data_IF_072651691831
#
_entry.id   IF_072651691831
#
_cell.length_a   1.000
_cell.length_b   1.000
_cell.length_c   1.000
_cell.angle_alpha   90.00
_cell.angle_beta   90.00
_cell.angle_gamma   90.00
#
_symmetry.space_group_name_H-M   'P 1'
#
loop_
_entity.id
_entity.type
_entity.pdbx_description
1 polymer ?
#
# COMPACT_ATOMS: atom_id res chain seq x y z
N UNK A 1 -0.93 -1.87 45.07
CA UNK A 1 -1.48 -2.36 43.93
C UNK A 1 -2.24 -1.95 42.52
N UNK A 2 -3.73 -1.77 43.04
CA UNK A 2 -5.27 -1.14 42.13
C UNK A 2 -3.98 0.39 41.90
N UNK A 3 -4.10 0.92 42.79
CA UNK A 3 -3.90 2.87 42.45
C UNK A 3 -2.74 2.93 41.72
N UNK A 4 -1.50 2.23 41.58
CA UNK A 4 -0.85 2.16 40.28
C UNK A 4 -0.93 1.50 39.46
N UNK A 5 -1.97 0.72 39.32
CA UNK A 5 -2.39 0.53 37.78
C UNK A 5 -3.29 1.23 37.42
N UNK A 6 -3.76 2.06 37.85
CA UNK A 6 -4.95 3.49 37.45
C UNK A 6 -4.39 4.87 37.02
N UNK A 7 -2.84 5.34 38.00
CA UNK A 7 -1.93 5.50 37.08
C UNK A 7 -1.60 5.53 35.82
N UNK A 8 -0.79 4.28 35.93
CA UNK A 8 -0.31 3.61 35.03
C UNK A 8 -0.52 3.83 33.73
N UNK A 9 -2.27 3.55 33.95
CA UNK A 9 -3.04 2.84 32.68
C UNK A 9 -3.23 3.95 31.61
N UNK A 10 -3.69 4.85 31.94
CA UNK A 10 -4.28 5.77 31.07
C UNK A 10 -3.00 6.57 30.07
N UNK A 11 -1.32 6.90 30.73
CA UNK A 11 -0.39 7.50 29.80
C UNK A 11 0.11 5.75 29.30
N UNK A 12 0.15 4.64 29.32
CA UNK A 12 0.18 3.67 28.85
C UNK A 12 -0.59 3.32 27.33
N UNK A 13 -1.82 3.55 27.47
CA UNK A 13 -3.02 3.55 26.35
C UNK A 13 -2.46 4.79 25.49
N UNK A 14 -1.93 6.02 26.07
CA UNK A 14 -1.49 7.26 25.10
C UNK A 14 -0.45 6.74 24.47
N UNK A 15 0.37 5.78 24.91
CA UNK A 15 1.71 5.35 24.28
C UNK A 15 1.70 4.51 23.58
N UNK A 16 1.11 3.70 23.86
CA UNK A 16 0.24 2.35 23.05
C UNK A 16 -0.04 3.09 21.53
N UNK A 17 -1.38 4.34 21.91
CA UNK A 17 -2.42 4.89 21.00
C UNK A 17 -1.06 5.64 19.84
N UNK A 18 0.07 6.46 19.95
CA UNK A 18 0.98 6.53 19.50
C UNK A 18 2.19 5.49 18.99
N UNK A 19 2.42 4.50 19.70
CA UNK A 19 3.26 3.74 18.99
C UNK A 19 2.07 2.96 17.71
N UNK A 20 0.72 2.45 17.63
CA UNK A 20 -0.06 2.52 17.03
C UNK A 20 0.76 3.17 15.43
N UNK A 21 1.14 4.38 15.43
CA UNK A 21 1.53 5.11 14.10
C UNK A 21 2.57 4.73 13.54
N UNK A 22 3.43 3.43 14.55
CA UNK A 22 4.77 2.90 14.40
C UNK A 22 4.63 1.60 13.89
N UNK A 23 3.36 1.06 14.39
CA UNK A 23 2.97 -0.98 13.80
C UNK A 23 2.27 -0.72 12.89
N UNK A 24 1.34 0.77 12.01
CA UNK A 24 0.59 0.51 10.88
C UNK A 24 1.45 1.05 10.06
N UNK A 25 2.73 2.12 9.91
CA UNK A 25 3.50 2.29 9.29
C UNK A 25 4.02 0.88 8.25
N UNK A 26 4.36 -0.31 9.17
CA UNK A 26 4.62 -1.71 8.42
C UNK A 26 3.66 -2.67 7.33
N UNK A 27 2.10 -1.99 7.92
CA UNK A 27 0.94 -2.56 6.99
C UNK A 27 0.03 -1.35 6.50
N UNK A 28 0.38 -0.62 6.34
CA UNK A 28 0.47 0.63 5.66
C UNK A 28 1.23 0.96 4.33
N UNK A 29 1.45 -0.10 3.67
CA UNK A 29 1.77 -0.20 1.85
C UNK A 29 0.20 -0.51 1.14
N UNK A 30 -0.81 -0.06 1.51
CA UNK A 30 -2.29 0.04 0.69
C UNK A 30 -2.16 0.74 -0.96
N UNK A 31 -1.67 0.49 -1.80
CA UNK A 31 -1.20 1.23 -2.91
C UNK A 31 -1.32 2.55 -2.68
N UNK A 32 -0.44 3.33 -2.91
CA UNK A 32 -0.35 4.69 -2.49
C UNK A 32 -1.43 5.49 -3.40
N UNK A 33 -2.67 6.44 -2.76
CA UNK A 33 -3.08 7.22 -3.43
C UNK A 33 -2.75 7.65 -4.85
N UNK A 34 -1.74 7.81 -4.86
CA UNK A 34 -0.76 8.55 -6.43
C UNK A 34 -1.20 7.00 -7.10
N UNK A 35 -0.94 5.94 -6.45
CA UNK A 35 -0.38 4.80 -7.45
C UNK A 35 -2.33 4.28 -8.10
N UNK A 36 -2.83 4.35 -7.15
CA UNK A 36 -4.52 4.07 -7.49
C UNK A 36 -4.95 5.18 -8.57
N UNK A 37 -4.77 6.67 -7.96
CA UNK A 37 -4.62 7.64 -8.90
C UNK A 37 -4.42 7.20 -10.81
N UNK A 38 -3.05 7.20 -10.62
CA UNK A 38 -2.16 6.68 -11.64
C UNK A 38 -3.17 5.35 -12.44
N UNK A 39 -3.24 4.57 -11.49
CA UNK A 39 -4.00 2.97 -12.17
C UNK A 39 -5.17 3.13 -13.06
N UNK A 40 -6.18 4.30 -12.17
CA UNK A 40 -7.53 4.63 -12.52
C UNK A 40 -7.51 5.33 -13.97
N UNK A 41 -6.16 6.44 -14.45
CA UNK A 41 -6.01 7.26 -15.56
C UNK A 41 -5.07 6.12 -16.71
N UNK A 42 -4.43 4.79 -16.54
CA UNK A 42 -3.72 4.52 -17.17
C UNK A 42 -4.02 3.19 -17.03
N UNK A 43 -5.23 2.47 -16.57
CA UNK A 43 -5.76 1.11 -16.87
C UNK A 43 -6.32 0.96 -18.11
N UNK A 44 -6.44 -0.53 -18.03
CA UNK A 44 -6.68 -0.91 -19.62
C UNK A 44 -8.07 -1.61 -19.44
N UNK A 45 -9.35 -0.90 -20.23
CA UNK A 45 -10.28 -2.32 -19.81
C UNK A 45 -10.17 -3.93 -18.86
N UNK A 46 -9.49 -4.95 -19.32
CA UNK A 46 -8.97 -5.78 -19.10
C UNK A 46 -8.40 -5.67 -17.85
N UNK A 47 -8.05 -4.69 -17.01
CA UNK A 47 -7.17 -4.65 -16.02
C UNK A 47 -8.57 -3.60 -14.82
N UNK A 48 -9.46 -2.89 -15.33
CA UNK A 48 -10.45 -2.49 -14.76
C UNK A 48 -11.15 -3.65 -14.57
N UNK A 49 -11.77 -4.45 -15.32
CA UNK A 49 -12.41 -5.88 -15.59
C UNK A 49 -11.71 -7.24 -14.00
N UNK A 50 -10.93 -6.86 -14.09
CA UNK A 50 -9.73 -7.95 -13.00
C UNK A 50 -9.75 -6.76 -11.87
N UNK A 51 -10.18 -5.66 -11.43
CA UNK A 51 -10.29 -4.94 -10.33
C UNK A 51 -12.06 -4.74 -9.47
N UNK A 52 -12.44 -5.37 -10.66
CA UNK A 52 -13.73 -5.51 -10.20
C UNK A 52 -14.42 -7.13 -10.54
N UNK A 53 -13.64 -7.75 -10.50
CA UNK A 53 -13.81 -9.50 -10.86
C UNK A 53 -12.71 -10.02 -9.74
N UNK A 54 -11.77 -9.44 -9.26
CA UNK A 54 -10.47 -10.03 -8.12
C UNK A 54 -10.03 -9.18 -7.22
N UNK A 55 -10.30 -7.58 -7.40
CA UNK A 55 -9.75 -6.83 -6.26
C UNK A 55 -8.73 -5.61 -6.68
N UNK A 56 -8.75 -4.83 -5.72
CA UNK A 56 -7.19 -3.80 -6.33
C UNK A 56 -6.04 -4.12 -6.15
N UNK A 57 -5.52 -5.27 -5.74
CA UNK A 57 -4.06 -5.76 -5.04
C UNK A 57 -4.04 -6.74 -6.83
N UNK A 58 -4.88 -7.46 -7.08
CA UNK A 58 -4.41 -8.02 -8.35
C UNK A 58 -4.72 -7.40 -9.97
N UNK A 59 -5.36 -6.56 -9.82
CA UNK A 59 -5.32 -5.44 -10.64
C UNK A 59 -4.25 -4.74 -10.87
N UNK A 60 -3.75 -3.92 -9.85
CA UNK A 60 -2.81 -3.49 -9.76
C UNK A 60 -1.08 -4.04 -10.25
N UNK A 61 -1.07 -5.42 -9.85
CA UNK A 61 0.11 -6.18 -9.69
C UNK A 61 0.22 -6.59 -11.43
N UNK A 62 -0.83 -6.48 -11.98
CA UNK A 62 -0.99 -7.09 -13.36
C UNK A 62 -0.45 -5.67 -14.31
N UNK A 63 -0.96 -4.17 -13.68
CA UNK A 63 -0.78 -3.48 -14.26
C UNK A 63 0.54 -2.89 -13.87
N UNK A 64 1.25 -3.10 -13.22
CA UNK A 64 2.42 -2.94 -12.78
C UNK A 64 3.52 -3.94 -13.50
N UNK A 65 3.43 -4.85 -14.05
CA UNK A 65 3.89 -5.79 -14.61
C UNK A 65 4.09 -5.16 -15.71
N UNK A 66 2.80 -4.69 -16.39
CA UNK A 66 2.65 -3.97 -18.31
C UNK A 66 3.76 -3.12 -17.84
N UNK A 67 3.60 -2.10 -17.19
CA UNK A 67 4.45 -0.77 -17.06
C UNK A 67 6.15 -1.08 -16.96
N UNK A 68 6.25 -2.43 -16.09
CA UNK A 68 8.12 -2.44 -15.64
C UNK A 68 8.31 -3.11 -16.99
N UNK A 69 7.56 -3.94 -18.20
CA UNK A 69 7.92 -4.65 -18.83
C UNK A 69 7.95 -3.40 -20.25
N UNK A 70 7.81 -2.54 -20.09
CA UNK A 70 7.65 -0.88 -21.19
C UNK A 70 8.97 -0.23 -20.59
N UNK A 71 9.60 -0.29 -19.69
CA UNK A 71 10.72 0.44 -19.05
C UNK A 71 11.95 -0.70 -19.67
N UNK A 72 12.05 -2.00 -19.80
CA UNK A 72 12.78 -2.83 -20.27
C UNK A 72 13.54 -2.82 -21.71
N UNK A 73 12.40 -2.05 -22.61
CA UNK A 73 13.16 -2.22 -23.50
C UNK A 73 13.50 -1.27 -24.02
N UNK A 74 14.24 0.19 -23.38
CA UNK A 74 14.41 1.25 -23.84
C UNK A 74 16.19 1.17 -23.39
N UNK A 75 16.59 0.00 -23.06
CA UNK A 75 18.24 -0.38 -22.96
C UNK A 75 18.71 -1.41 -23.96
N UNK A 76 19.43 -0.32 -25.26
CA UNK A 76 20.03 -0.76 -26.17
C UNK A 76 21.12 -1.14 -25.43
N UNK A 77 22.07 -2.96 -25.79
CA UNK A 77 23.14 -2.99 -25.44
C UNK A 77 24.76 -2.39 -25.75
N UNK A 78 24.54 -1.30 -25.31
CA UNK A 78 25.91 -0.76 -25.86
C UNK A 78 27.07 -1.43 -25.94
N UNK A 79 27.56 -2.25 -27.03
CA UNK A 79 28.75 -2.73 -27.48
C UNK A 79 29.94 -1.63 -27.27
#
# INVERSE_FOLDING_TARGET
MVALSVILFPPLLIAFLLVMERVEEPLRRPASPREVTEFLNTATPGEVDTLASSGIRRALSRWRRRRGRRGATTNPPLV
#
